data_IF_542875856365
#
_entry.id   IF_542875856365
#
_cell.length_a   1.000
_cell.length_b   1.000
_cell.length_c   1.000
_cell.angle_alpha   90.00
_cell.angle_beta   90.00
_cell.angle_gamma   90.00
#
_symmetry.space_group_name_H-M   'P 1'
#
loop_
_entity.id
_entity.type
_entity.pdbx_description
1 polymer ?
#
# COMPACT_ATOMS: atom_id res chain seq x y z
N UNK A 1 26.85 26.33 20.90
CA UNK A 1 26.68 25.80 19.87
C UNK A 1 25.38 25.15 19.29
N UNK A 2 25.33 25.62 17.74
CA UNK A 2 24.36 25.78 17.07
C UNK A 2 23.67 23.94 16.83
N UNK A 3 22.91 23.55 17.48
CA UNK A 3 22.21 22.49 17.32
C UNK A 3 21.61 21.83 16.30
N UNK A 4 22.13 21.24 15.16
CA UNK A 4 22.38 20.85 13.84
C UNK A 4 20.52 19.90 13.60
N UNK A 5 20.83 18.87 14.80
CA UNK A 5 19.61 18.11 14.95
C UNK A 5 18.19 18.41 15.29
N UNK A 6 18.34 19.56 16.00
CA UNK A 6 17.00 19.88 16.36
C UNK A 6 15.91 20.26 15.60
N UNK A 7 16.14 21.10 14.28
CA UNK A 7 15.12 21.53 13.13
C UNK A 7 14.37 19.64 12.28
N UNK A 8 15.12 18.75 12.56
CA UNK A 8 15.19 17.18 12.15
C UNK A 8 13.89 16.85 12.75
N UNK A 9 14.44 16.81 14.46
CA UNK A 9 13.92 15.87 15.42
C UNK A 9 12.40 16.56 15.40
N UNK A 10 12.21 18.10 15.18
CA UNK A 10 10.89 19.00 15.35
C UNK A 10 9.88 18.28 14.17
N UNK A 11 10.75 18.27 12.93
CA UNK A 11 10.11 17.54 11.33
C UNK A 11 9.45 16.40 11.79
N UNK A 12 10.20 15.06 12.66
CA UNK A 12 10.25 14.17 12.18
C UNK A 12 8.71 13.28 12.53
N UNK A 13 7.63 14.51 13.86
CA UNK A 13 6.52 13.38 13.82
C UNK A 13 5.35 14.06 12.95
N UNK A 14 5.76 15.41 12.17
CA UNK A 14 5.05 15.14 10.87
C UNK A 14 5.50 14.54 10.09
N UNK A 15 6.57 14.29 9.24
CA UNK A 15 6.65 13.25 8.37
C UNK A 15 6.81 12.08 8.60
N UNK A 16 6.57 11.44 9.97
CA UNK A 16 6.46 10.45 10.14
C UNK A 16 4.36 10.30 10.07
N UNK A 17 3.86 11.19 10.68
CA UNK A 17 2.68 11.10 10.32
C UNK A 17 2.29 11.32 8.71
N UNK A 18 2.76 11.77 7.76
CA UNK A 18 2.50 11.89 6.65
C UNK A 18 3.39 10.08 5.97
N UNK A 19 3.42 10.09 6.43
CA UNK A 19 4.39 8.83 5.97
C UNK A 19 3.06 7.50 6.34
N UNK A 20 2.85 7.59 7.41
CA UNK A 20 1.86 6.06 7.64
C UNK A 20 0.89 6.67 6.91
N UNK A 21 0.23 7.96 6.50
CA UNK A 21 -1.18 8.23 6.11
C UNK A 21 -0.51 7.58 4.13
N UNK A 22 -0.12 7.87 3.52
CA UNK A 22 0.26 7.61 2.57
C UNK A 22 0.59 6.08 2.37
N UNK A 23 1.64 5.60 3.17
CA UNK A 23 1.58 4.42 3.10
C UNK A 23 0.74 3.72 3.80
N UNK A 24 -0.04 3.44 4.55
CA UNK A 24 -0.98 2.76 5.00
C UNK A 24 -2.02 2.13 3.69
N UNK A 25 -2.53 3.07 2.78
CA UNK A 25 -3.59 2.64 1.79
C UNK A 25 -2.73 1.98 0.77
N UNK A 26 -1.34 2.42 0.80
CA UNK A 26 -0.60 1.59 -0.60
C UNK A 26 -0.70 -0.29 0.26
N UNK A 27 -0.12 -0.14 1.10
CA UNK A 27 0.26 -1.08 1.78
C UNK A 27 -0.84 -2.45 1.36
N UNK A 28 -2.22 -1.89 1.92
CA UNK A 28 -3.93 -2.08 1.52
C UNK A 28 -4.25 -2.29 0.26
N UNK A 29 -3.74 -1.80 -0.22
CA UNK A 29 -3.74 -1.58 -1.94
C UNK A 29 -3.29 -3.29 -2.49
N UNK A 30 -1.43 -3.23 -1.97
CA UNK A 30 -0.52 -4.43 -1.82
C UNK A 30 -1.23 -5.37 -1.76
N UNK A 31 -1.66 -5.52 -0.17
CA UNK A 31 -2.74 -6.68 0.27
C UNK A 31 -4.14 -7.14 -1.19
N UNK A 32 -4.49 -6.44 -1.46
CA UNK A 32 -6.00 -6.75 -2.10
C UNK A 32 -5.72 -7.05 -3.70
N UNK A 33 -4.45 -6.15 -4.13
CA UNK A 33 -4.21 -6.70 -5.32
C UNK A 33 -3.89 -8.37 -5.32
N UNK A 34 -2.84 -9.08 -4.44
CA UNK A 34 -2.25 -10.20 -4.19
C UNK A 34 -2.90 -11.13 -3.53
N UNK A 35 -4.25 -11.20 -3.12
CA UNK A 35 -5.13 -11.96 -2.15
C UNK A 35 -6.09 -11.98 -3.01
N UNK A 36 -6.70 -13.10 -2.76
CA UNK A 36 -7.97 -13.43 -3.58
C UNK A 36 -9.15 -12.37 -2.75
N UNK A 37 -9.77 -11.86 -3.42
CA UNK A 37 -10.66 -11.25 -2.66
C UNK A 37 -12.27 -11.60 -3.07
N UNK A 38 -13.14 -11.93 -2.18
CA UNK A 38 -15.01 -12.31 -2.39
C UNK A 38 -15.27 -10.96 -2.70
N UNK A 39 -16.34 -11.94 -3.78
CA UNK A 39 -17.29 -10.56 -4.03
C UNK A 39 -18.24 -9.82 -2.87
N UNK A 40 -17.62 -10.05 -1.76
CA UNK A 40 -18.15 -8.78 -0.73
C UNK A 40 -16.71 -8.71 0.19
N UNK A 41 -16.08 -8.04 -0.27
CA UNK A 41 -14.51 -7.45 -0.15
C UNK A 41 -13.99 -8.04 1.11
N UNK A 42 -14.29 -10.01 1.19
CA UNK A 42 -13.24 -10.84 2.30
C UNK A 42 -12.18 -11.11 1.39
N UNK A 43 -11.20 -10.70 2.53
CA UNK A 43 -9.38 -10.94 1.82
C UNK A 43 -9.54 -13.05 2.37
N UNK A 44 -9.26 -12.90 1.14
CA UNK A 44 -9.00 -14.58 1.34
C UNK A 44 -7.32 -15.26 1.54
N UNK A 45 -7.06 -16.28 0.90
CA UNK A 45 -5.38 -16.12 0.76
C UNK A 45 -4.62 -15.25 0.10
N UNK A 46 -4.02 -16.04 -0.15
CA UNK A 46 -2.34 -14.90 -0.94
C UNK A 46 -2.37 -15.47 -2.39
N UNK A 47 -2.32 -15.12 -3.55
CA UNK A 47 -3.29 -15.73 -4.68
C UNK A 47 -2.23 -15.32 -6.07
N UNK A 48 -0.59 -15.05 -4.95
CA UNK A 48 0.37 -14.97 -5.99
C UNK A 48 0.19 -13.74 -6.49
N UNK A 49 0.09 -13.90 -7.94
CA UNK A 49 -0.15 -12.87 -9.23
C UNK A 49 -1.57 -13.28 -9.71
N UNK A 50 -2.35 -14.20 -9.61
CA UNK A 50 -3.28 -14.61 -10.16
C UNK A 50 -4.75 -13.46 -11.13
N UNK A 51 -4.54 -12.38 -9.96
CA UNK A 51 -5.27 -11.07 -10.32
C UNK A 51 -4.96 -10.59 -11.27
N UNK A 52 -3.65 -10.58 -11.70
CA UNK A 52 -3.13 -10.07 -12.34
C UNK A 52 -2.97 -10.47 -14.06
N UNK A 53 -2.61 -12.25 -13.70
CA UNK A 53 -3.02 -12.84 -14.74
C UNK A 53 -4.00 -12.90 -15.11
N UNK A 54 -5.47 -13.07 -14.86
CA UNK A 54 -6.40 -12.42 -15.35
C UNK A 54 -6.66 -11.92 -15.77
N UNK A 55 -6.42 -10.44 -15.43
CA UNK A 55 -6.95 -8.76 -16.00
C UNK A 55 -6.17 -9.30 -17.60
N UNK A 56 -4.99 -9.15 -17.37
CA UNK A 56 -4.23 -9.50 -18.63
C UNK A 56 -4.51 -10.46 -19.63
N UNK A 57 -5.56 -11.42 -19.25
CA UNK A 57 -5.81 -12.52 -20.42
C UNK A 57 -7.41 -11.84 -20.54
N UNK A 58 -8.28 -10.43 -19.94
CA UNK A 58 -9.23 -10.17 -20.06
C UNK A 58 -9.24 -9.43 -21.48
N UNK A 59 -9.70 -9.82 -23.05
CA UNK A 59 -9.99 -8.81 -24.07
C UNK A 59 -10.26 -7.80 -24.13
N UNK A 60 -11.43 -7.18 -22.96
CA UNK A 60 -11.97 -5.66 -22.08
C UNK A 60 -10.85 -5.21 -22.26
N UNK A 61 -9.80 -5.57 -21.28
CA UNK A 61 -8.66 -4.71 -20.58
C UNK A 61 -8.03 -4.35 -21.30
N UNK A 62 -7.13 -5.07 -22.52
CA UNK A 62 -5.86 -4.93 -23.71
C UNK A 62 -6.80 -4.10 -24.69
#
# INVERSE_FOLDING_TARGET
MQNRFLPYLLTLPSLFLAAVVIFWPVWDLIQISTHDVSRFGQLRDFNDLANFAALAADPDFT
#
